data_IF_585824441814
#
_entry.id   IF_585824441814
#
_cell.length_a   1.000
_cell.length_b   1.000
_cell.length_c   1.000
_cell.angle_alpha   90.00
_cell.angle_beta   90.00
_cell.angle_gamma   90.00
#
_symmetry.space_group_name_H-M   'P 1'
#
loop_
_entity.id
_entity.type
_entity.pdbx_description
1 polymer ?
#
# COMPACT_ATOMS: atom_id res chain seq x y z
N UNK A 1 21.53 3.37 2.03
CA UNK A 1 21.19 1.85 3.02
C UNK A 1 20.21 1.31 3.57
N UNK A 2 19.60 0.46 2.60
CA UNK A 2 18.73 -0.42 3.25
C UNK A 2 19.16 -0.85 4.84
N UNK A 3 18.15 -0.65 5.78
CA UNK A 3 18.64 -0.90 7.48
C UNK A 3 19.06 -0.26 7.84
N UNK A 4 19.53 1.38 7.71
CA UNK A 4 19.89 2.48 8.61
C UNK A 4 18.64 3.39 9.14
N UNK A 5 17.22 2.76 8.63
CA UNK A 5 16.48 3.69 9.08
C UNK A 5 15.33 3.93 10.29
N UNK A 6 15.39 2.41 11.10
CA UNK A 6 15.40 1.80 12.09
C UNK A 6 16.01 2.30 13.42
N UNK A 7 17.30 2.26 13.31
CA UNK A 7 18.27 2.69 13.99
C UNK A 7 17.73 3.81 14.82
N UNK A 8 17.30 4.70 14.21
CA UNK A 8 16.93 6.44 14.23
C UNK A 8 15.47 6.09 15.70
N UNK A 9 14.33 5.19 15.11
CA UNK A 9 13.51 5.18 16.12
C UNK A 9 13.12 4.39 17.58
N UNK A 10 14.28 3.43 17.50
CA UNK A 10 14.44 2.80 18.93
C UNK A 10 16.00 3.37 19.62
N UNK A 11 16.49 4.63 20.01
CA UNK A 11 17.72 5.28 19.39
C UNK A 11 18.22 5.44 20.86
N UNK A 12 17.47 4.96 22.13
CA UNK A 12 17.78 4.96 23.48
C UNK A 12 17.51 3.81 24.38
N UNK A 13 16.95 2.80 23.61
CA UNK A 13 16.63 1.63 24.21
C UNK A 13 16.75 0.24 23.72
N UNK A 14 17.80 0.73 22.70
CA UNK A 14 17.88 -0.50 21.46
C UNK A 14 18.63 -2.10 21.96
N UNK A 15 18.93 -1.60 23.02
CA UNK A 15 20.28 -3.18 23.62
C UNK A 15 19.18 -3.60 24.42
N UNK A 16 18.34 -3.57 25.50
CA UNK A 16 18.00 -4.25 26.41
C UNK A 16 16.48 -4.59 25.82
N UNK A 17 15.89 -3.69 25.16
CA UNK A 17 14.58 -4.47 24.12
C UNK A 17 14.18 -5.53 23.27
N UNK A 18 15.45 -5.49 22.27
CA UNK A 18 15.89 -6.32 21.52
C UNK A 18 16.21 -7.67 21.95
N UNK A 19 17.21 -7.51 22.62
CA UNK A 19 17.68 -8.48 23.50
C UNK A 19 16.89 -8.98 24.39
N UNK A 20 15.66 -8.60 25.08
CA UNK A 20 14.50 -8.93 26.02
C UNK A 20 13.83 -9.92 25.25
N UNK A 21 13.47 -9.12 24.03
CA UNK A 21 12.49 -9.57 22.91
C UNK A 21 12.99 -11.33 22.31
N UNK A 22 14.85 -11.15 22.32
CA UNK A 22 15.51 -12.43 21.35
C UNK A 22 15.03 -13.46 23.01
N UNK A 23 15.46 -12.89 23.97
CA UNK A 23 15.63 -13.86 24.66
C UNK A 23 14.22 -14.39 25.09
N UNK A 24 13.18 -13.54 25.39
CA UNK A 24 12.06 -14.24 25.30
C UNK A 24 11.54 -15.07 24.04
N UNK A 25 12.24 -14.41 23.33
CA UNK A 25 11.47 -15.79 22.27
C UNK A 25 12.39 -17.03 22.17
N UNK A 26 13.36 -16.97 22.50
CA UNK A 26 14.69 -18.38 23.01
C UNK A 26 13.73 -19.41 24.12
N UNK A 27 13.42 -18.34 25.17
CA UNK A 27 12.97 -19.13 26.24
C UNK A 27 11.60 -19.98 25.89
N UNK A 28 10.93 -19.35 25.46
CA UNK A 28 9.41 -19.74 25.28
C UNK A 28 9.22 -21.61 24.48
N UNK A 29 8.79 -22.54 25.25
CA UNK A 29 9.19 -23.70 25.54
C UNK A 29 7.78 -24.13 24.57
N UNK A 30 7.77 -24.83 23.49
CA UNK A 30 6.61 -25.96 22.99
C UNK A 30 5.98 -24.91 21.84
N UNK A 31 6.07 -23.71 21.09
CA UNK A 31 5.64 -22.93 20.27
C UNK A 31 6.55 -23.13 19.12
N UNK A 32 6.39 -24.03 18.41
CA UNK A 32 6.82 -24.42 16.72
C UNK A 32 6.14 -23.10 16.11
N UNK A 33 5.38 -22.30 16.63
CA UNK A 33 5.35 -20.98 15.84
C UNK A 33 6.48 -20.01 15.98
N UNK A 34 7.72 -20.41 14.96
CA UNK A 34 8.59 -20.00 14.72
C UNK A 34 8.60 -18.04 14.48
N UNK A 35 8.71 -17.17 15.14
CA UNK A 35 8.98 -15.87 14.44
C UNK A 35 9.63 -15.91 12.92
N UNK A 36 9.08 -16.04 12.10
CA UNK A 36 9.74 -15.26 10.68
C UNK A 36 10.30 -13.89 10.64
N UNK A 37 11.02 -13.28 9.92
CA UNK A 37 11.22 -12.61 8.86
C UNK A 37 10.37 -11.67 8.46
N UNK A 38 10.03 -10.14 8.77
CA UNK A 38 9.08 -9.66 8.58
C UNK A 38 9.15 -9.83 6.86
N UNK A 39 10.08 -9.54 6.01
CA UNK A 39 10.24 -9.80 4.91
C UNK A 39 9.57 -11.01 4.21
N UNK A 40 9.24 -12.43 5.12
CA UNK A 40 8.58 -13.28 4.54
C UNK A 40 7.25 -13.15 4.48
N UNK A 41 6.76 -12.77 5.47
CA UNK A 41 5.08 -11.85 4.98
C UNK A 41 4.65 -10.54 4.21
N UNK A 42 5.90 -9.31 4.01
CA UNK A 42 5.51 -8.40 3.53
C UNK A 42 6.53 -8.30 2.76
N UNK A 43 6.15 -7.72 1.69
CA UNK A 43 6.77 -6.88 0.42
C UNK A 43 7.08 -5.33 0.52
N UNK A 44 8.25 -4.71 1.51
CA UNK A 44 8.46 -3.16 1.29
C UNK A 44 8.97 -2.78 0.18
N UNK A 45 8.48 -1.34 -0.25
CA UNK A 45 8.60 -0.66 -0.93
C UNK A 45 8.18 0.86 -0.63
N UNK A 46 8.78 2.13 -1.83
CA UNK A 46 8.84 3.44 -1.87
C UNK A 46 7.80 3.92 -2.47
N UNK A 47 7.16 5.49 -1.95
CA UNK A 47 6.27 5.73 -2.92
C UNK A 47 6.80 6.70 -3.84
N UNK A 48 6.24 7.17 -5.24
CA UNK A 48 6.51 8.21 -6.01
C UNK A 48 7.47 9.03 -5.92
N UNK A 49 8.39 9.26 -6.44
CA UNK A 49 9.45 9.94 -6.36
C UNK A 49 9.30 11.40 -7.14
N UNK A 50 8.18 12.39 -6.91
CA UNK A 50 7.88 13.63 -6.88
C UNK A 50 8.10 14.64 -6.08
N UNK A 51 8.40 15.60 -6.70
CA UNK A 51 8.73 16.88 -5.87
C UNK A 51 7.31 17.63 -5.35
N UNK A 52 7.30 18.60 -4.72
CA UNK A 52 6.05 19.52 -4.26
C UNK A 52 5.96 20.43 -5.36
N UNK A 53 6.69 21.11 -6.36
CA UNK A 53 6.71 21.72 -7.15
C UNK A 53 6.41 20.89 -8.84
N UNK A 54 5.73 19.31 -8.38
CA UNK A 54 5.65 18.98 -9.89
C UNK A 54 4.33 19.68 -10.73
N UNK A 55 4.54 20.20 -11.55
CA UNK A 55 3.05 20.48 -12.25
C UNK A 55 2.19 19.43 -12.43
N UNK A 56 2.59 17.67 -12.48
CA UNK A 56 1.08 17.24 -12.35
C UNK A 56 0.59 17.09 -10.59
N UNK A 57 1.09 17.39 -10.03
CA UNK A 57 0.29 17.46 -8.66
C UNK A 57 -0.14 19.17 -8.45
N UNK A 58 -1.90 18.85 -8.10
CA UNK A 58 -2.92 19.87 -7.77
C UNK A 58 -2.80 19.69 -7.25
N UNK A 59 -4.12 20.53 -5.84
CA UNK A 59 -4.39 20.87 -4.45
C UNK A 59 -6.21 20.93 -4.79
N UNK A 60 -6.76 20.35 -4.28
CA UNK A 60 -8.65 20.38 -4.70
C UNK A 60 -8.93 21.75 -4.56
N UNK A 61 -8.22 22.86 -3.80
CA UNK A 61 -8.63 24.14 -3.62
C UNK A 61 -8.41 24.88 -5.21
N UNK A 62 -7.46 24.37 -5.93
CA UNK A 62 -6.75 25.24 -7.32
C UNK A 62 -7.87 24.77 -8.22
N UNK A 63 -8.81 23.87 -8.04
CA UNK A 63 -9.58 23.03 -9.28
C UNK A 63 -10.70 24.13 -9.49
N UNK A 64 -11.09 24.70 -8.19
CA UNK A 64 -12.40 26.09 -8.46
C UNK A 64 -12.07 27.31 -8.54
N UNK A 65 -10.84 27.68 -8.75
CA UNK A 65 -10.44 28.82 -9.37
C UNK A 65 -10.37 29.52 -10.85
N UNK A 66 -9.76 28.27 -11.40
CA UNK A 66 -10.00 28.41 -12.80
C UNK A 66 -11.06 28.60 -14.00
N UNK A 67 -12.19 28.31 -13.35
CA UNK A 67 -13.02 28.74 -14.14
C UNK A 67 -13.28 27.72 -15.37
N UNK A 68 -12.91 26.33 -15.48
CA UNK A 68 -12.90 25.41 -16.51
C UNK A 68 -14.52 25.21 -16.44
N UNK A 69 -15.42 25.35 -17.58
CA UNK A 69 -16.23 25.05 -17.74
C UNK A 69 -16.54 23.48 -17.66
N UNK A 70 -15.71 22.71 -17.95
CA UNK A 70 -15.47 21.27 -17.90
C UNK A 70 -15.60 19.98 -16.72
N UNK A 71 -16.35 20.58 -15.94
CA UNK A 71 -16.99 19.83 -14.67
C UNK A 71 -15.52 19.24 -14.08
N UNK A 72 -16.21 19.20 -12.91
CA UNK A 72 -15.53 18.03 -11.65
C UNK A 72 -14.48 17.80 -11.80
N UNK A 73 -13.07 17.16 -11.88
CA UNK A 73 -12.29 15.85 -12.09
C UNK A 73 -12.96 14.77 -11.55
N UNK A 74 -13.91 13.80 -12.68
CA UNK A 74 -15.24 13.77 -11.91
C UNK A 74 -14.89 12.67 -11.01
N UNK A 75 -15.63 13.14 -9.50
CA UNK A 75 -15.06 12.44 -8.33
C UNK A 75 -14.85 10.67 -9.13
N UNK A 76 -14.03 10.14 -8.70
CA UNK A 76 -13.80 9.30 -8.77
C UNK A 76 -14.93 7.86 -8.17
N UNK A 77 -15.56 6.97 -8.75
CA UNK A 77 -16.56 6.55 -7.73
C UNK A 77 -16.09 5.74 -6.06
N UNK A 78 -15.24 6.17 -5.64
CA UNK A 78 -15.25 5.48 -4.23
C UNK A 78 -16.68 5.22 -3.91
N UNK A 79 -17.03 4.26 -4.08
CA UNK A 79 -18.16 3.29 -3.38
C UNK A 79 -17.96 3.69 -2.38
N UNK A 80 -18.59 4.29 -1.43
CA UNK A 80 -18.77 4.15 0.31
C UNK A 80 -19.30 3.19 0.70
N UNK A 81 -18.74 2.19 0.21
CA UNK A 81 -19.06 0.36 0.98
C UNK A 81 -19.91 0.67 1.87
N UNK A 82 -21.03 0.52 2.37
CA UNK A 82 -21.60 0.13 3.47
C UNK A 82 -20.63 -0.55 4.23
N UNK A 83 -20.51 -0.16 5.97
CA UNK A 83 -19.69 -1.18 6.87
C UNK A 83 -20.02 -2.55 6.85
N UNK A 84 -20.81 -3.17 6.26
CA UNK A 84 -21.30 -4.55 6.46
C UNK A 84 -21.28 -5.54 5.80
N UNK A 85 -21.03 -5.22 4.11
CA UNK A 85 -20.31 -6.25 2.76
C UNK A 85 -19.39 -6.92 2.92
N UNK A 86 -19.13 -8.46 3.20
CA UNK A 86 -18.58 -9.40 2.88
C UNK A 86 -17.72 -9.13 1.13
N UNK A 87 -16.85 -8.73 1.00
CA UNK A 87 -16.18 -8.38 -0.42
C UNK A 87 -15.87 -9.64 -0.96
N UNK A 88 -16.68 -10.39 -1.56
CA UNK A 88 -15.65 -11.15 -2.91
C UNK A 88 -14.94 -10.02 -3.81
N UNK A 89 -14.06 -10.74 -4.21
CA UNK A 89 -12.69 -9.94 -4.83
C UNK A 89 -12.93 -9.61 -6.34
N UNK A 90 -14.70 -10.17 -7.08
CA UNK A 90 -14.72 -10.19 -8.38
C UNK A 90 -15.13 -8.88 -9.14
N UNK A 91 -15.70 -8.11 -8.15
CA UNK A 91 -16.58 -7.21 -9.01
C UNK A 91 -15.30 -5.64 -9.05
N UNK A 92 -14.11 -5.69 -9.38
CA UNK A 92 -13.61 -5.04 -10.23
C UNK A 92 -12.77 -5.23 -11.69
N UNK A 93 -13.29 -5.38 -12.76
CA UNK A 93 -13.43 -5.65 -13.68
C UNK A 93 -12.93 -3.96 -14.35
N UNK A 94 -12.26 -3.85 -15.49
CA UNK A 94 -11.61 -2.40 -15.79
C UNK A 94 -12.42 -2.60 -17.24
N UNK A 95 -13.25 -3.39 -17.92
CA UNK A 95 -14.33 -3.59 -18.85
C UNK A 95 -15.48 -2.59 -18.85
N UNK A 96 -16.00 -1.95 -17.33
CA UNK A 96 -17.31 -1.14 -17.29
C UNK A 96 -16.70 0.19 -17.25
N UNK A 97 -16.19 0.99 -17.72
CA UNK A 97 -15.86 2.56 -17.83
C UNK A 97 -15.65 2.79 -19.41
N UNK A 98 -15.52 2.13 -20.06
CA UNK A 98 -15.25 2.28 -21.35
C UNK A 98 -16.16 2.62 -22.52
N UNK A 99 -17.44 3.16 -22.03
CA UNK A 99 -18.58 3.17 -23.47
C UNK A 99 -19.15 4.48 -23.83
N UNK A 100 -19.04 5.74 -23.05
CA UNK A 100 -19.44 7.03 -23.08
C UNK A 100 -18.68 8.24 -23.26
N UNK A 101 -17.23 8.43 -23.98
CA UNK A 101 -16.57 9.50 -24.06
C UNK A 101 -15.96 9.66 -25.70
N UNK A 102 -16.37 10.67 -26.23
CA UNK A 102 -15.50 11.44 -27.26
C UNK A 102 -14.39 10.93 -27.88
N UNK A 103 -13.48 10.48 -29.15
CA UNK A 103 -12.49 9.86 -28.90
C UNK A 103 -11.03 10.79 -28.62
N UNK A 104 -11.22 12.18 -28.63
CA UNK A 104 -10.20 13.23 -28.89
C UNK A 104 -9.89 13.75 -27.46
N UNK A 105 -10.24 13.70 -26.05
CA UNK A 105 -9.80 13.75 -24.88
C UNK A 105 -10.15 12.86 -23.91
N UNK A 106 -8.90 12.15 -24.03
CA UNK A 106 -8.55 10.89 -23.19
C UNK A 106 -8.79 11.81 -21.94
N UNK A 107 -9.84 11.97 -20.99
CA UNK A 107 -9.83 12.74 -19.41
C UNK A 107 -8.36 12.06 -18.28
N UNK A 108 -7.48 12.77 -18.80
CA UNK A 108 -6.31 12.83 -17.62
C UNK A 108 -6.75 12.15 -16.41
N UNK A 109 -6.81 10.85 -16.58
CA UNK A 109 -7.19 10.40 -14.74
C UNK A 109 -6.65 10.74 -13.69
N UNK A 110 -6.98 11.79 -12.83
CA UNK A 110 -6.18 12.06 -11.53
C UNK A 110 -6.57 10.94 -10.35
N UNK A 111 -5.59 10.66 -9.42
CA UNK A 111 -5.27 10.05 -8.07
C UNK A 111 -5.02 10.69 -7.50
N UNK A 112 -5.52 10.45 -6.01
CA UNK A 112 -5.54 10.77 -4.86
C UNK A 112 -4.36 10.44 -4.30
N UNK A 113 -3.21 11.53 -3.57
CA UNK A 113 -1.98 11.40 -3.43
C UNK A 113 -1.68 11.72 -1.91
N UNK A 114 -0.93 10.51 -1.04
CA UNK A 114 -0.47 10.68 0.26
C UNK A 114 0.39 11.19 0.01
N UNK A 115 1.46 11.88 1.20
CA UNK A 115 2.08 12.44 1.61
C UNK A 115 2.21 12.01 2.96
N UNK A 116 3.30 11.87 3.67
CA UNK A 116 4.29 11.45 5.27
C UNK A 116 4.11 12.91 5.90
N UNK A 117 3.16 12.26 7.14
CA UNK A 117 3.51 13.52 7.97
C UNK A 117 2.28 14.63 7.96
N UNK A 118 1.73 14.48 6.86
CA UNK A 118 0.39 15.27 6.16
C UNK A 118 -0.95 14.73 6.53
N UNK A 119 -0.78 13.90 5.40
CA UNK A 119 -2.39 13.18 5.00
C UNK A 119 -2.69 12.23 6.17
N UNK A 120 -1.14 11.36 6.95
CA UNK A 120 -1.43 10.09 7.55
C UNK A 120 -1.98 10.48 9.13
N UNK A 121 -2.61 9.85 9.65
CA UNK A 121 -2.95 9.66 11.31
C UNK A 121 -2.62 8.45 11.95
N UNK A 122 -2.30 7.99 12.90
CA UNK A 122 -2.59 6.74 13.50
C UNK A 122 -3.91 6.39 13.81
N UNK A 123 -4.13 5.17 13.17
CA UNK A 123 -4.92 4.14 13.25
C UNK A 123 -6.47 5.06 12.15
N UNK A 124 -6.64 5.95 11.66
CA UNK A 124 -7.91 6.76 11.10
C UNK A 124 -7.37 6.28 8.98
N UNK A 125 -8.40 6.05 8.81
CA UNK A 125 -8.06 5.99 7.11
C UNK A 125 -7.65 7.19 6.24
N UNK A 126 -6.31 7.30 5.62
CA UNK A 126 -5.63 7.98 4.95
C UNK A 126 -6.28 9.07 4.59
N UNK A 127 -6.57 9.92 4.03
CA UNK A 127 -7.23 11.31 3.22
C UNK A 127 -6.18 12.28 2.85
N UNK A 128 -6.65 12.48 1.36
CA UNK A 128 -5.57 13.35 0.67
C UNK A 128 -6.96 15.08 0.19
N UNK A 129 -5.76 16.25 0.00
CA UNK A 129 -6.48 17.07 -0.66
C UNK A 129 -6.02 16.96 -2.06
N UNK A 130 -4.88 16.28 -2.66
CA UNK A 130 -4.05 16.53 -3.58
C UNK A 130 -3.80 15.31 -4.65
N UNK A 131 -4.11 15.67 -6.06
CA UNK A 131 -4.41 14.61 -6.68
C UNK A 131 -2.76 14.65 -7.58
N UNK A 132 -2.63 13.71 -8.40
CA UNK A 132 -1.92 13.21 -9.34
C UNK A 132 -2.35 12.76 -10.68
N UNK A 133 -2.12 13.45 -11.21
CA UNK A 133 -2.06 12.97 -13.04
C UNK A 133 -1.65 11.67 -13.38
N UNK A 134 -2.03 10.97 -13.98
CA UNK A 134 -1.83 9.56 -14.31
C UNK A 134 -0.60 9.36 -15.21
N UNK A 135 -0.34 10.07 -15.77
CA UNK A 135 0.45 10.06 -16.50
C UNK A 135 1.86 10.54 -16.35
N UNK A 136 2.14 10.84 -14.75
CA UNK A 136 2.84 10.92 -13.52
C UNK A 136 3.30 9.90 -12.91
N UNK A 137 2.69 8.99 -12.38
CA UNK A 137 2.80 7.85 -11.42
C UNK A 137 3.71 6.87 -12.71
N UNK A 138 4.63 7.10 -12.19
CA UNK A 138 6.02 5.46 -13.06
C UNK A 138 5.72 4.38 -12.60
N UNK A 139 5.36 4.07 -11.37
CA UNK A 139 5.07 2.96 -10.85
C UNK A 139 3.95 2.40 -11.12
N UNK A 140 3.55 0.73 -11.56
CA UNK A 140 2.70 -0.03 -11.41
C UNK A 140 1.49 0.26 -11.01
N UNK A 141 0.43 0.97 -11.67
CA UNK A 141 -1.21 1.15 -11.00
C UNK A 141 -1.17 0.47 -9.36
N UNK A 142 -1.21 -1.21 -9.96
CA UNK A 142 -2.12 -2.14 -9.29
C UNK A 142 -1.22 -2.02 -7.67
N UNK A 143 0.26 -1.58 -7.41
CA UNK A 143 0.57 -1.56 -6.51
C UNK A 143 0.46 -0.40 -6.06
N UNK A 144 -0.64 0.79 -6.08
CA UNK A 144 -1.39 1.56 -5.12
C UNK A 144 -2.89 0.90 -4.88
N UNK A 145 -2.90 0.53 -5.97
CA UNK A 145 -4.80 0.28 -5.77
C UNK A 145 -4.88 -0.95 -4.84
N UNK A 146 -3.88 -2.02 -4.24
CA UNK A 146 -4.02 -3.06 -3.79
C UNK A 146 -3.77 -2.31 -2.20
N UNK A 147 -4.92 -2.87 -1.16
CA UNK A 147 -4.52 -2.57 0.28
C UNK A 147 -3.47 -2.84 0.89
N UNK A 148 -3.13 -2.21 1.31
CA UNK A 148 -1.33 -1.66 2.23
C UNK A 148 -1.52 -0.83 3.46
N UNK A 149 -0.45 -1.19 4.13
CA UNK A 149 -0.57 -0.56 5.69
C UNK A 149 0.65 0.67 5.20
N UNK A 150 0.70 1.87 5.15
CA UNK A 150 1.55 2.82 4.53
C UNK A 150 2.55 3.45 5.93
N UNK A 151 3.55 2.89 6.40
CA UNK A 151 4.80 3.67 7.16
C UNK A 151 5.32 5.09 7.06
N UNK A 152 5.40 6.19 8.02
CA UNK A 152 5.46 7.34 7.63
C UNK A 152 7.58 7.75 7.58
N UNK A 153 8.23 7.66 6.41
CA UNK A 153 9.89 7.79 6.67
C UNK A 153 10.58 8.41 7.71
N UNK A 154 10.55 9.72 7.67
CA UNK A 154 11.25 10.64 8.48
C UNK A 154 10.50 11.20 9.75
N UNK A 155 9.66 10.89 10.30
CA UNK A 155 9.00 10.37 11.53
C UNK A 155 10.18 10.27 12.39
N UNK A 156 10.59 11.41 14.18
CA UNK A 156 11.07 10.28 14.90
C UNK A 156 10.30 9.67 16.13
N UNK A 157 9.07 9.32 15.51
CA UNK A 157 8.08 8.58 16.12
C UNK A 157 7.46 7.45 14.44
N UNK A 158 7.10 6.38 14.76
CA UNK A 158 6.45 5.48 13.77
C UNK A 158 4.88 5.50 13.85
N UNK A 159 4.78 6.15 12.47
CA UNK A 159 3.43 6.81 12.25
C UNK A 159 3.12 5.82 11.31
N UNK A 160 1.86 4.91 11.31
CA UNK A 160 1.76 3.86 10.15
C UNK A 160 -0.28 4.28 9.88
N UNK A 161 -0.37 3.65 8.75
CA UNK A 161 -2.21 3.65 8.81
C UNK A 161 -2.44 2.17 7.74
N UNK A 162 -3.70 2.07 7.62
CA UNK A 162 -3.93 1.11 6.24
C UNK A 162 -4.51 2.07 5.45
N UNK A 163 -4.32 2.13 4.33
CA UNK A 163 -5.03 2.25 3.20
C UNK A 163 -5.67 1.00 2.25
N UNK A 164 -7.03 1.14 2.21
CA UNK A 164 -7.68 0.28 1.20
C UNK A 164 -8.55 0.56 0.45
N UNK A 165 -8.26 1.86 -0.07
CA UNK A 165 -8.78 3.03 -0.83
C UNK A 165 -7.79 3.31 -2.27
N UNK A 166 -6.72 2.74 -2.05
CA UNK A 166 -6.01 2.59 -3.18
C UNK A 166 -5.33 3.99 -3.50
N UNK A 167 -4.92 4.61 -2.82
CA UNK A 167 -4.37 5.94 -2.90
C UNK A 167 -2.42 5.76 -3.20
N UNK A 168 -2.72 6.69 -4.06
CA UNK A 168 -0.94 6.68 -4.60
C UNK A 168 -0.20 7.49 -3.34
N UNK A 169 0.84 7.04 -2.94
CA UNK A 169 1.89 7.40 -2.37
C UNK A 169 3.26 8.06 -2.61
N UNK A 170 3.38 9.40 -1.98
CA UNK A 170 5.10 9.41 -2.49
C UNK A 170 6.13 9.10 -1.41
N UNK A 171 7.38 9.27 -1.99
CA UNK A 171 8.60 8.89 -1.45
C UNK A 171 8.83 9.13 -0.15
N UNK A 172 8.06 9.94 0.68
CA UNK A 172 8.28 9.98 2.20
C UNK A 172 7.42 8.99 2.99
N UNK A 173 6.76 8.30 2.58
CA UNK A 173 6.00 6.67 2.55
C UNK A 173 6.86 5.83 2.27
N UNK A 174 6.67 4.58 3.35
CA UNK A 174 6.67 3.43 2.85
C UNK A 174 5.47 2.49 2.77
N UNK A 175 5.53 1.69 1.56
CA UNK A 175 4.00 0.90 1.13
C UNK A 175 4.52 -0.81 1.63
N UNK A 176 3.77 -1.24 2.67
CA UNK A 176 4.21 -2.26 2.82
C UNK A 176 2.55 -3.76 2.50
N UNK A 177 3.37 -4.48 1.62
CA UNK A 177 2.11 -5.15 0.90
C UNK A 177 2.25 -6.69 1.86
N UNK A 178 1.13 -7.02 2.27
CA UNK A 178 0.80 -8.74 2.52
C UNK A 178 1.65 -9.51 0.99
N UNK A 179 2.38 -10.36 1.12
CA UNK A 179 2.79 -11.17 0.69
C UNK A 179 1.19 -12.31 1.15
N UNK A 180 0.78 -12.73 -1.00
CA UNK A 180 -0.14 -13.50 -0.47
C UNK A 180 0.72 -14.63 -0.21
N UNK A 181 0.14 -15.26 0.71
CA UNK A 181 1.38 -16.78 1.18
C UNK A 181 0.86 -18.11 -0.34
N UNK A 182 1.71 -17.99 -0.79
CA UNK A 182 1.55 -19.20 -1.87
C UNK A 182 1.03 -20.23 -0.78
N UNK A 183 -0.43 -20.48 -1.04
CA UNK A 183 -0.90 -21.67 -0.72
C UNK A 183 0.25 -23.05 -0.52
N UNK A 184 0.43 -22.96 0.71
CA UNK A 184 1.27 -24.85 0.45
C UNK A 184 0.82 -25.75 -0.21
N UNK A 185 1.40 -25.75 -1.52
CA UNK A 185 0.82 -26.54 -2.33
C UNK A 185 1.32 -28.01 -1.73
N UNK A 186 0.92 -28.65 -0.73
CA UNK A 186 0.99 -29.85 0.38
C UNK A 186 1.62 -30.78 -0.93
N UNK A 187 3.12 -30.75 -1.29
CA UNK A 187 3.79 -32.04 -1.92
C UNK A 187 3.62 -33.02 -1.28
N UNK A 188 2.70 -33.69 -0.93
CA UNK A 188 2.31 -34.85 -0.52
C UNK A 188 1.12 -35.66 -0.87
N UNK A 189 1.36 -35.64 -2.19
CA UNK A 189 0.72 -36.87 -3.05
C UNK A 189 1.68 -37.00 -4.22
N UNK A 190 2.80 -37.83 -4.45
CA UNK A 190 2.49 -39.16 -4.86
C UNK A 190 3.37 -40.15 -4.87
N UNK A 191 3.75 -40.11 -3.96
CA UNK A 191 5.44 -41.58 -3.81
C UNK A 191 4.32 -42.70 -3.52
N UNK A 192 3.73 -43.41 -4.37
CA UNK A 192 3.17 -44.60 -4.58
C UNK A 192 3.31 -45.09 -6.06
N UNK A 193 4.65 -45.20 -6.54
CA UNK A 193 4.83 -46.43 -7.70
C UNK A 193 5.68 -47.15 -6.58
N UNK A 194 5.27 -48.00 -6.33
CA UNK A 194 6.41 -49.15 -5.76
C UNK A 194 5.80 -50.18 -7.19
N UNK A 195 6.87 -51.00 -7.66
CA UNK A 195 7.30 -51.70 -8.59
C UNK A 195 5.99 -52.75 -8.20
N UNK A 196 5.54 -53.50 -9.64
CA UNK A 196 4.90 -55.12 -9.97
C UNK A 196 6.15 -55.42 -11.02
N UNK A 197 6.67 -55.90 -10.61
CA UNK A 197 7.79 -57.46 -11.39
C UNK A 197 6.92 -57.84 -12.37
N UNK A 198 6.23 -58.39 -13.74
CA UNK A 198 7.01 -59.35 -14.22
C UNK A 198 7.27 -59.46 -15.67
#
# INVERSE_FOLDING_TARGET
QPRAEFRYLLSNEYGPTFERLQAHMNNAPGSSCGFAPLSHFLSISRGEELGMKSPYLIHEKTVYSRGDPCGRPGMSPYIQLPANVQMSMELWSPSNMDKCMDNDHKPHAWYPVLRGGKDLRPYQTPHSAWWLAREAISKPLERYLSPKLLVVKSTNRLQATLDVQGQVALQTLYLLHLRARGVCVDESEDDRKGGCYY
#
